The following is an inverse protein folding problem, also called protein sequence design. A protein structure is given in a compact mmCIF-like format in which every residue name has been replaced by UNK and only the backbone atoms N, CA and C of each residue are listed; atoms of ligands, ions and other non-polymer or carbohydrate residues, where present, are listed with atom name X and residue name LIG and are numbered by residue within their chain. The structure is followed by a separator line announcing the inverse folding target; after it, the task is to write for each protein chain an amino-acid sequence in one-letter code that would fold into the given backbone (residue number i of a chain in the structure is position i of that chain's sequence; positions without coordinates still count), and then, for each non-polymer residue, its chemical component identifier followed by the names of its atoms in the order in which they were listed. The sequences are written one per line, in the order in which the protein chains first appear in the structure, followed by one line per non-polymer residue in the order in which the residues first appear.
data_IF_916861696188
#
_entry.id   IF_916861696188
#
_cell.length_a   1.000
_cell.length_b   1.000
_cell.length_c   1.000
_cell.angle_alpha   90.00
_cell.angle_beta   90.00
_cell.angle_gamma   90.00
#
_symmetry.space_group_name_H-M   'P 1'
#
loop_
_entity.id
_entity.type
_entity.pdbx_description
1 polymer ?
#
# COMPACT_ATOMS: atom_id res chain seq x y z
N UNK A 1 -15.41 -0.26 -5.85
CA UNK A 1 -15.52 -1.65 -5.30
C UNK A 1 -16.17 -2.36 -6.41
N UNK A 2 -15.92 -3.91 -6.31
CA UNK A 2 -16.98 -4.92 -7.27
C UNK A 2 -17.91 -4.56 -6.56
N UNK A 3 -19.38 -4.30 -7.00
CA UNK A 3 -20.48 -4.87 -6.42
C UNK A 3 -20.84 -6.31 -6.32
N UNK A 4 -21.51 -6.58 -5.18
CA UNK A 4 -21.71 -8.14 -5.02
C UNK A 4 -22.49 -8.55 -6.24
N UNK A 5 -23.11 -8.23 -7.33
CA UNK A 5 -23.64 -8.07 -8.47
C UNK A 5 -22.86 -8.61 -9.25
N UNK A 6 -22.17 -7.47 -9.30
CA UNK A 6 -20.74 -7.49 -10.11
C UNK A 6 -19.38 -9.13 -9.79
N UNK A 7 -19.40 -9.37 -8.18
CA UNK A 7 -18.82 -10.40 -7.91
C UNK A 7 -19.33 -11.55 -8.50
N UNK A 8 -20.90 -11.70 -8.35
CA UNK A 8 -21.37 -13.16 -8.66
C UNK A 8 -20.97 -13.40 -10.29
N UNK A 9 -21.07 -12.35 -11.30
CA UNK A 9 -21.13 -12.21 -12.81
C UNK A 9 -20.03 -12.52 -12.73
N UNK A 10 -18.73 -11.86 -12.32
CA UNK A 10 -17.06 -12.60 -12.41
C UNK A 10 -16.92 -13.08 -12.15
N UNK A 11 -17.64 -14.65 -11.31
CA UNK A 11 -17.42 -15.94 -10.97
C UNK A 11 -17.84 -16.64 -11.41
N UNK A 12 -19.39 -16.69 -12.47
CA UNK A 12 -20.02 -17.17 -13.44
C UNK A 12 -18.93 -17.37 -14.45
N UNK A 13 -18.84 -15.97 -15.08
CA UNK A 13 -17.46 -16.36 -16.28
C UNK A 13 -16.31 -16.61 -16.00
N UNK A 14 -15.78 -16.82 -14.67
CA UNK A 14 -14.87 -17.58 -13.60
C UNK A 14 -15.18 -19.05 -14.36
N UNK A 15 -16.38 -19.42 -13.76
CA UNK A 15 -16.44 -20.61 -13.87
C UNK A 15 -16.59 -21.30 -15.48
N UNK A 16 -17.10 -20.74 -16.66
CA UNK A 16 -17.41 -20.68 -17.74
C UNK A 16 -15.84 -20.85 -18.60
N UNK A 17 -14.96 -20.09 -18.39
CA UNK A 17 -13.93 -19.80 -19.04
C UNK A 17 -14.55 -18.44 -19.61
N UNK A 18 -15.21 -17.86 -19.85
CA UNK A 18 -15.95 -17.13 -20.46
C UNK A 18 -14.49 -15.89 -21.08
N UNK A 19 -14.30 -16.07 -22.39
CA UNK A 19 -13.02 -14.96 -23.07
C UNK A 19 -13.53 -13.59 -22.99
N UNK A 20 -14.74 -13.61 -22.94
CA UNK A 20 -15.12 -11.96 -23.33
C UNK A 20 -14.67 -11.29 -22.18
N UNK A 21 -14.95 -11.51 -21.05
CA UNK A 21 -13.85 -11.04 -19.69
C UNK A 21 -12.22 -10.85 -19.30
N UNK A 22 -11.74 -11.41 -20.68
CA UNK A 22 -10.30 -11.49 -20.92
C UNK A 22 -9.77 -10.34 -20.53
N UNK A 23 -8.86 -9.76 -19.65
CA UNK A 23 -8.48 -8.38 -19.41
C UNK A 23 -9.24 -7.55 -18.41
N UNK A 24 -10.82 -8.20 -18.23
CA UNK A 24 -11.41 -7.36 -17.60
C UNK A 24 -11.40 -7.44 -16.30
N UNK A 25 -11.17 -8.60 -15.61
CA UNK A 25 -10.58 -9.11 -13.95
C UNK A 25 -9.69 -9.92 -13.70
N UNK A 26 -9.63 -10.17 -12.25
CA UNK A 26 -8.14 -11.21 -11.84
C UNK A 26 -9.18 -11.47 -10.78
N UNK A 27 -8.68 -13.16 -10.38
CA UNK A 27 -9.31 -13.66 -9.37
C UNK A 27 -8.46 -14.21 -8.13
N UNK A 28 -8.17 -13.51 -6.79
CA UNK A 28 -7.49 -13.95 -6.37
C UNK A 28 -8.35 -15.61 -5.49
N UNK A 29 -7.35 -16.32 -4.86
CA UNK A 29 -7.70 -17.27 -4.74
C UNK A 29 -7.33 -17.47 -3.22
N UNK A 30 -7.90 -17.41 -2.29
CA UNK A 30 -7.52 -17.09 -0.75
C UNK A 30 -7.20 -17.81 -0.06
N UNK A 31 -7.45 -19.48 -0.79
CA UNK A 31 -6.67 -20.29 0.07
C UNK A 31 -5.15 -21.02 -0.37
N UNK A 32 -5.14 -20.59 -1.79
CA UNK A 32 -3.95 -20.90 -2.65
C UNK A 32 -2.80 -19.53 -2.08
N UNK A 33 -3.54 -18.34 -2.24
CA UNK A 33 -2.67 -16.97 -2.36
C UNK A 33 -2.40 -16.47 -3.79
N UNK A 34 -2.95 -17.69 -4.81
CA UNK A 34 -2.72 -17.47 -6.24
C UNK A 34 -3.88 -16.33 -6.40
N UNK A 35 -3.65 -15.48 -7.77
CA UNK A 35 -4.27 -14.74 -8.75
C UNK A 35 -4.50 -15.08 -10.21
N UNK A 36 -5.52 -15.56 -10.85
CA UNK A 36 -5.62 -15.80 -12.12
C UNK A 36 -6.10 -15.21 -12.94
N UNK A 37 -6.31 -15.11 -14.00
CA UNK A 37 -7.14 -14.93 -15.50
C UNK A 37 -8.49 -15.16 -15.05
N UNK A 38 -9.41 -15.21 -15.86
CA UNK A 38 -11.01 -15.55 -15.97
C UNK A 38 -10.47 -17.11 -16.97
N UNK A 39 -10.00 -16.74 -17.55
CA UNK A 39 -9.88 -17.94 -18.53
C UNK A 39 -9.14 -19.40 -18.45
N UNK A 40 -8.23 -18.63 -16.91
CA UNK A 40 -7.13 -19.89 -16.29
C UNK A 40 -7.91 -21.12 -16.14
N UNK A 41 -7.19 -22.39 -16.97
CA UNK A 41 -7.19 -23.37 -16.97
C UNK A 41 -7.24 -24.44 -15.38
N UNK A 42 -6.56 -23.37 -14.48
CA UNK A 42 -6.48 -24.11 -13.28
C UNK A 42 -8.03 -24.33 -12.68
N UNK A 43 -8.20 -25.76 -11.75
CA UNK A 43 -9.55 -26.08 -10.80
C UNK A 43 -10.25 -25.03 -9.75
N UNK A 44 -11.43 -24.86 -10.66
CA UNK A 44 -12.36 -23.18 -10.07
C UNK A 44 -12.25 -23.70 -8.54
N UNK A 45 -11.77 -22.35 -7.76
CA UNK A 45 -12.37 -22.08 -6.72
C UNK A 45 -14.00 -22.14 -5.95
N UNK A 46 -14.28 -22.39 -4.76
CA UNK A 46 -15.58 -22.14 -4.54
C UNK A 46 -15.24 -20.82 -4.35
N UNK A 47 -16.80 -20.05 -4.71
CA UNK A 47 -16.65 -18.75 -4.30
C UNK A 47 -16.69 -17.87 -2.98
N UNK A 48 -16.59 -18.33 -1.96
CA UNK A 48 -16.10 -17.69 -0.46
C UNK A 48 -14.89 -18.07 -0.26
N UNK A 49 -13.81 -18.52 -1.10
CA UNK A 49 -12.31 -18.47 -1.71
C UNK A 49 -11.87 -17.35 -2.29
N UNK A 50 -13.19 -16.78 -3.38
CA UNK A 50 -12.50 -15.86 -4.48
C UNK A 50 -12.69 -14.58 -3.74
N UNK A 51 -11.55 -13.75 -4.06
CA UNK A 51 -11.51 -12.40 -4.26
C UNK A 51 -11.46 -11.65 -5.50
N UNK A 52 -12.29 -10.76 -6.31
CA UNK A 52 -11.63 -9.95 -7.81
C UNK A 52 -11.41 -8.16 -7.38
N UNK A 53 -10.21 -8.29 -8.54
CA UNK A 53 -9.43 -7.77 -8.86
C UNK A 53 -9.57 -6.98 -10.08
N UNK A 54 -9.64 -5.65 -10.59
CA UNK A 54 -9.40 -5.16 -11.85
C UNK A 54 -7.99 -5.05 -12.44
N UNK A 55 -7.25 -4.84 -11.51
CA UNK A 55 -5.94 -4.90 -12.34
C UNK A 55 -5.26 -6.35 -11.42
N UNK A 56 -3.93 -6.32 -12.00
CA UNK A 56 -3.05 -7.62 -11.50
C UNK A 56 -2.45 -6.59 -10.52
N UNK A 57 -2.04 -5.52 -9.95
CA UNK A 57 -1.72 -4.48 -9.12
C UNK A 57 -2.44 -4.61 -8.00
N UNK A 58 -3.88 -4.50 -8.03
CA UNK A 58 -4.93 -4.86 -6.58
C UNK A 58 -4.33 -6.02 -6.22
N UNK A 59 -4.60 -7.16 -6.70
CA UNK A 59 -4.14 -8.84 -6.48
C UNK A 59 -2.76 -8.92 -5.87
N UNK A 60 -1.84 -8.49 -6.44
CA UNK A 60 -0.38 -8.30 -5.79
C UNK A 60 -0.52 -7.52 -4.29
N UNK A 61 -0.73 -6.35 -4.13
CA UNK A 61 -1.25 -5.67 -3.05
C UNK A 61 -1.95 -6.48 -2.09
N UNK A 62 -3.06 -7.12 -2.32
CA UNK A 62 -3.75 -8.12 -1.73
C UNK A 62 -3.20 -9.73 -1.33
N UNK A 63 -1.68 -9.59 -1.43
CA UNK A 63 -0.77 -10.65 -1.12
C UNK A 63 -1.12 -11.97 -1.83
N UNK A 64 -1.88 -11.63 -3.75
CA UNK A 64 -2.19 -13.12 -3.82
C UNK A 64 -0.50 -12.90 -5.19
N UNK A 65 0.02 -13.95 -5.33
CA UNK A 65 0.83 -14.43 -6.41
C UNK A 65 0.38 -14.40 -7.80
N UNK A 66 1.36 -14.29 -9.20
CA UNK A 66 0.41 -14.69 -10.15
C UNK A 66 0.67 -16.25 -10.20
N UNK A 67 -0.76 -16.92 -11.16
CA UNK A 67 -0.85 -17.82 -11.45
C UNK A 67 0.19 -18.44 -12.65
N UNK A 68 1.24 -19.76 -12.47
CA UNK A 68 2.06 -20.17 -13.24
C UNK A 68 1.40 -20.74 -14.56
N UNK A 69 0.20 -21.41 -14.24
CA UNK A 69 -0.07 -21.86 -15.22
C UNK A 69 -0.86 -20.52 -16.17
N UNK A 70 -1.59 -20.15 -15.62
CA UNK A 70 -2.39 -18.56 -17.03
C UNK A 70 -1.06 -17.91 -16.61
N UNK A 71 -0.29 -17.16 -16.10
CA UNK A 71 0.47 -16.60 -16.39
C UNK A 71 0.38 -15.20 -17.11
N UNK A 72 -0.60 -14.42 -15.36
CA UNK A 72 -1.51 -13.29 -15.63
C UNK A 72 -0.74 -11.96 -15.93
N UNK A 73 0.86 -12.27 -16.12
CA UNK A 73 1.55 -10.97 -16.19
C UNK A 73 2.44 -11.38 -17.52
N UNK A 74 2.72 -12.45 -18.03
CA UNK A 74 3.70 -13.34 -18.88
C UNK A 74 2.80 -13.84 -20.33
N UNK A 75 1.54 -13.47 -20.30
CA UNK A 75 0.80 -14.54 -21.34
C UNK A 75 1.75 -14.66 -22.64
N UNK A 76 1.93 -15.34 -23.22
CA UNK A 76 2.90 -14.77 -24.48
C UNK A 76 2.24 -14.35 -25.60
N UNK A 77 0.90 -14.45 -25.75
CA UNK A 77 0.29 -13.45 -27.22
C UNK A 77 0.19 -12.53 -27.00
N UNK A 78 0.59 -12.02 -25.79
CA UNK A 78 -0.05 -10.13 -25.50
C UNK A 78 1.28 -9.47 -24.49
N UNK A 79 1.94 -10.03 -24.84
CA UNK A 79 3.28 -9.76 -23.80
C UNK A 79 4.51 -9.31 -24.60
N UNK A 80 5.96 -7.94 -24.35
CA UNK A 80 7.05 -8.03 -25.18
C UNK A 80 7.73 -8.83 -24.36
N UNK A 81 8.60 -9.47 -24.74
CA UNK A 81 9.84 -10.41 -24.37
C UNK A 81 10.50 -9.26 -23.34
N UNK A 82 10.65 -8.07 -23.31
CA UNK A 82 10.91 -7.85 -22.13
C UNK A 82 10.78 -7.88 -21.36
N UNK A 83 9.40 -7.25 -21.25
CA UNK A 83 8.64 -7.27 -20.04
C UNK A 83 7.84 -9.02 -19.70
N UNK A 84 8.06 -10.49 -20.06
CA UNK A 84 8.00 -11.39 -19.93
C UNK A 84 9.22 -11.94 -18.77
N UNK A 85 11.14 -11.34 -19.81
CA UNK A 85 11.88 -11.25 -19.19
C UNK A 85 11.76 -10.77 -17.20
N UNK A 86 11.48 -9.54 -17.77
CA UNK A 86 11.17 -8.81 -15.83
C UNK A 86 10.60 -9.33 -15.02
N UNK A 87 9.27 -9.56 -15.47
CA UNK A 87 8.31 -10.74 -14.98
C UNK A 87 9.14 -11.77 -13.77
N UNK A 88 9.73 -12.60 -15.00
CA UNK A 88 10.41 -13.90 -14.96
C UNK A 88 11.54 -13.74 -13.56
N UNK A 89 12.56 -12.45 -14.01
CA UNK A 89 13.24 -12.20 -12.55
C UNK A 89 13.07 -12.16 -11.47
N UNK A 90 11.70 -11.37 -11.58
CA UNK A 90 10.97 -11.54 -10.36
C UNK A 90 10.55 -12.11 -9.75
N UNK A 91 9.94 -13.10 -10.17
CA UNK A 91 9.50 -14.42 -9.97
C UNK A 91 10.11 -15.13 -9.45
N UNK A 92 11.34 -15.15 -9.62
CA UNK A 92 12.90 -15.83 -9.39
C UNK A 92 13.63 -15.55 -8.27
N UNK A 93 13.46 -14.23 -8.16
CA UNK A 93 13.74 -13.31 -7.01
C UNK A 93 13.08 -12.77 -6.20
N UNK A 94 11.95 -13.03 -6.04
CA UNK A 94 10.58 -12.52 -5.61
C UNK A 94 11.18 -11.78 -4.09
N UNK A 95 12.23 -11.50 -3.45
CA UNK A 95 12.59 -10.74 -2.04
C UNK A 95 13.41 -9.82 -2.48
N UNK A 96 14.02 -9.61 -4.06
CA UNK A 96 15.16 -9.00 -4.10
C UNK A 96 15.08 -7.68 -4.09
N UNK A 97 15.27 -6.43 -3.64
CA UNK A 97 15.50 -4.94 -3.76
C UNK A 97 16.23 -4.52 -5.03
N UNK A 98 15.07 -4.05 -6.19
CA UNK A 98 15.47 -3.60 -7.82
C UNK A 98 16.00 -2.78 -7.79
N UNK A 99 17.31 -2.05 -7.92
CA UNK A 99 17.94 -0.89 -8.40
C UNK A 99 17.91 -1.04 -9.81
N UNK A 100 18.63 0.65 -10.25
CA UNK A 100 19.35 0.69 -11.18
C UNK A 100 20.17 0.02 -12.12
N UNK A 101 20.62 -0.87 -11.03
CA UNK A 101 22.09 -1.38 -11.26
C UNK A 101 21.66 -2.96 -11.78
N UNK A 102 20.71 -2.84 -11.46
CA UNK A 102 19.44 -4.63 -11.97
C UNK A 102 19.46 -4.57 -13.48
N UNK A 103 18.67 -3.39 -13.69
CA UNK A 103 18.34 -3.27 -15.37
C UNK A 103 19.60 -3.30 -16.11
N UNK A 104 20.74 -2.60 -15.92
CA UNK A 104 21.63 -2.67 -16.27
C UNK A 104 22.48 -3.90 -16.31
N UNK A 105 22.52 -5.43 -15.38
CA UNK A 105 22.93 -6.27 -15.16
C UNK A 105 21.61 -7.48 -16.63
N UNK A 106 19.89 -6.91 -16.65
CA UNK A 106 19.25 -7.30 -17.63
C UNK A 106 19.31 -6.90 -19.07
N UNK A 107 20.73 -6.24 -19.04
CA UNK A 107 20.47 -5.68 -20.48
C UNK A 107 19.61 -5.02 -20.67
N UNK A 108 18.95 -3.96 -19.94
CA UNK A 108 17.20 -3.50 -20.33
C UNK A 108 17.44 -1.80 -19.24
N UNK A 109 17.32 -0.83 -20.41
CA UNK A 109 16.36 0.44 -20.36
C UNK A 109 15.62 0.63 -19.28
N UNK A 110 15.97 1.28 -17.54
CA UNK A 110 14.83 1.22 -17.23
C UNK A 110 13.29 2.30 -17.59
N UNK A 111 14.04 3.55 -18.18
CA UNK A 111 12.69 4.05 -18.48
C UNK A 111 11.55 3.48 -19.54
N UNK A 112 12.23 2.22 -20.39
CA UNK A 112 11.47 1.40 -21.25
C UNK A 112 10.83 0.60 -20.97
N UNK A 113 11.23 -0.11 -19.48
CA UNK A 113 10.91 -0.99 -18.48
C UNK A 113 9.59 -0.56 -17.93
N UNK A 114 9.88 0.76 -17.44
CA UNK A 114 9.04 1.31 -16.57
C UNK A 114 7.97 1.94 -17.64
N UNK A 115 7.99 2.37 -18.69
CA UNK A 115 6.87 2.46 -19.79
C UNK A 115 6.44 1.45 -20.07
N UNK A 116 6.80 0.75 -20.50
CA UNK A 116 6.39 -0.71 -20.71
C UNK A 116 5.44 -1.27 -20.10
N UNK A 117 5.76 -1.28 -18.49
CA UNK A 117 5.14 -1.67 -17.51
C UNK A 117 4.01 -0.31 -17.59
N UNK A 118 3.88 0.35 -17.14
CA UNK A 118 2.64 1.44 -16.94
C UNK A 118 2.10 1.43 -17.95
N UNK A 119 2.19 1.13 -19.12
CA UNK A 119 0.80 0.93 -20.75
C UNK A 119 0.36 -0.38 -20.30
N UNK A 120 1.30 -1.68 -19.97
CA UNK A 120 0.78 -2.92 -19.50
C UNK A 120 -0.50 -2.56 -18.43
N UNK A 121 0.46 -2.47 -17.13
CA UNK A 121 -0.40 -3.22 -15.64
C UNK A 121 -0.80 -1.95 -15.26
N UNK A 122 -0.44 -0.46 -15.90
CA UNK A 122 -0.94 0.53 -14.86
C UNK A 122 0.27 0.95 -13.59
N UNK A 123 1.25 -0.05 -13.39
CA UNK A 123 2.60 -0.10 -12.10
C UNK A 123 3.53 0.12 -13.37
N UNK A 124 4.38 0.99 -12.70
CA UNK A 124 6.10 0.55 -12.95
C UNK A 124 6.42 -0.61 -12.31
N UNK A 125 7.37 -1.25 -13.45
CA UNK A 125 8.34 -2.37 -12.25
C UNK A 125 9.04 -2.56 -11.06
N UNK A 126 9.30 -1.62 -11.04
CA UNK A 126 10.04 -1.27 -9.67
C UNK A 126 8.39 -1.26 -8.49
N UNK A 127 7.32 -1.17 -8.88
CA UNK A 127 5.87 -0.83 -7.85
C UNK A 127 5.89 -2.64 -7.98
N UNK A 128 6.12 -3.11 -8.91
CA UNK A 128 5.60 -4.48 -9.46
C UNK A 128 6.58 -5.43 -7.97
N UNK A 129 7.63 -5.07 -8.57
CA UNK A 129 8.86 -6.08 -7.68
C UNK A 129 8.62 -5.90 -6.19
N UNK A 130 8.19 -4.24 -5.72
CA UNK A 130 7.54 -3.99 -4.45
C UNK A 130 6.50 -5.03 -3.94
N UNK A 131 5.55 -4.72 -4.38
CA UNK A 131 4.38 -5.30 -4.31
C UNK A 131 4.93 -7.23 -4.05
N UNK A 132 5.13 -7.49 -4.98
CA UNK A 132 5.89 -9.10 -4.60
C UNK A 132 6.46 -9.22 -3.23
N UNK A 133 6.88 -8.42 -3.18
CA UNK A 133 8.07 -8.81 -1.77
C UNK A 133 7.51 -8.84 -0.62
N UNK A 134 6.20 -7.49 -0.88
CA UNK A 134 5.56 -7.32 0.04
C UNK A 134 4.51 -8.25 0.87
N UNK A 135 3.87 -8.74 -0.72
CA UNK A 135 2.74 -10.16 -0.37
C UNK A 135 3.76 -10.93 0.21
N UNK A 136 4.46 -11.65 0.13
CA UNK A 136 5.41 -12.21 0.68
C UNK A 136 5.60 -12.43 2.41
N UNK A 137 6.13 -10.97 2.86
CA UNK A 137 6.01 -10.81 3.97
C UNK A 137 4.60 -10.80 4.71
N UNK A 138 3.74 -10.67 4.03
CA UNK A 138 2.40 -10.23 4.44
C UNK A 138 1.73 -11.77 4.62
N UNK A 139 2.24 -12.51 3.60
CA UNK A 139 1.72 -14.31 3.50
C UNK A 139 1.98 -14.64 4.71
N UNK A 140 3.46 -14.94 5.66
CA UNK A 140 3.90 -14.94 6.54
C UNK A 140 3.53 -14.71 7.79
N UNK A 141 3.14 -13.29 7.79
CA UNK A 141 2.36 -12.85 8.94
C UNK A 141 1.42 -13.58 9.41
N UNK A 142 0.25 -13.34 8.35
CA UNK A 142 -0.66 -14.15 7.73
C UNK A 142 -0.84 -15.72 8.77
N UNK A 143 0.15 -16.18 8.08
CA UNK A 143 0.07 -17.45 8.47
C UNK A 143 0.21 -17.78 10.19
N UNK A 144 0.43 -16.98 11.07
CA UNK A 144 0.28 -17.03 12.35
C UNK A 144 1.57 -17.45 12.61
N UNK A 145 2.34 -18.26 11.97
CA UNK A 145 3.73 -18.68 12.72
C UNK A 145 5.28 -18.27 13.52
N UNK A 146 4.63 -16.73 13.42
CA UNK A 146 5.76 -16.46 14.62
C UNK A 146 5.07 -15.43 15.20
N UNK A 147 3.96 -14.88 16.05
CA UNK A 147 3.33 -14.26 16.30
C UNK A 147 3.04 -14.88 18.04
N UNK A 148 3.22 -15.66 18.19
CA UNK A 148 3.87 -16.85 19.25
C UNK A 148 5.24 -16.99 19.94
N UNK A 149 6.48 -16.62 19.12
CA UNK A 149 7.78 -17.04 19.35
C UNK A 149 8.45 -15.35 19.44
N UNK A 150 7.61 -14.26 19.06
CA UNK A 150 8.34 -12.74 18.97
C UNK A 150 8.10 -12.48 20.39
N UNK A 151 7.22 -13.07 21.06
CA UNK A 151 6.27 -12.56 22.68
C UNK A 151 7.45 -12.83 23.86
N UNK A 152 8.45 -13.89 23.47
CA UNK A 152 8.88 -14.72 24.58
C UNK A 152 10.55 -14.54 24.48
N UNK A 153 10.92 -13.24 23.83
CA UNK A 153 12.17 -13.38 23.54
C UNK A 153 12.71 -11.95 23.56
N UNK A 154 12.53 -11.18 24.83
CA UNK A 154 13.30 -9.88 25.48
C UNK A 154 14.55 -10.53 25.64
N UNK A 155 15.69 -11.06 24.71
CA UNK A 155 16.91 -11.41 25.02
C UNK A 155 16.98 -12.37 23.61
N UNK A 156 17.04 -11.93 22.40
CA UNK A 156 17.27 -12.11 20.92
C UNK A 156 18.17 -13.53 21.03
N UNK A 157 17.79 -15.12 20.78
CA UNK A 157 18.45 -15.99 20.18
C UNK A 157 17.48 -17.16 19.75
N UNK A 158 17.54 -16.86 18.63
CA UNK A 158 16.60 -18.28 17.32
C UNK A 158 15.42 -17.76 16.78
N UNK A 159 15.06 -18.52 15.39
CA UNK A 159 13.88 -18.50 14.98
C UNK A 159 13.11 -17.66 13.78
N UNK A 160 13.42 -18.12 12.64
CA UNK A 160 12.95 -18.64 11.61
C UNK A 160 12.19 -16.90 10.66
N UNK A 161 11.98 -17.31 9.45
CA UNK A 161 11.60 -16.34 8.53
C UNK A 161 10.82 -14.95 8.66
N UNK A 162 10.14 -15.16 9.48
CA UNK A 162 9.42 -13.79 9.42
C UNK A 162 10.24 -13.23 10.50
N UNK A 163 11.10 -13.47 10.95
CA UNK A 163 12.40 -12.15 11.42
C UNK A 163 12.65 -11.36 10.27
N UNK A 164 13.21 -11.90 9.22
CA UNK A 164 13.60 -11.71 8.17
C UNK A 164 12.48 -11.20 7.35
N UNK A 165 11.40 -11.35 6.95
CA UNK A 165 10.28 -10.29 6.10
C UNK A 165 9.96 -9.54 7.48
N UNK A 166 10.36 -9.06 8.75
CA UNK A 166 10.18 -8.43 9.98
C UNK A 166 10.92 -7.20 9.74
N UNK A 167 12.42 -7.45 9.89
CA UNK A 167 13.59 -7.18 9.93
C UNK A 167 13.63 -6.44 8.23
N UNK A 168 13.27 -7.07 7.60
CA UNK A 168 13.09 -6.07 5.97
C UNK A 168 12.40 -4.82 5.95
N UNK A 169 11.37 -4.58 6.72
CA UNK A 169 10.46 -3.40 6.68
C UNK A 169 10.85 -2.50 7.80
N UNK A 170 11.19 -3.32 9.19
CA UNK A 170 11.30 -2.55 10.41
C UNK A 170 12.37 -2.37 10.57
N UNK A 171 13.58 -3.02 9.87
CA UNK A 171 15.29 -3.06 10.06
C UNK A 171 15.11 -3.63 11.65
N UNK A 172 16.51 -4.29 11.87
CA UNK A 172 17.57 -4.73 13.08
C UNK A 172 17.18 -3.48 13.93
N UNK A 173 16.37 -4.11 15.24
CA UNK A 173 16.24 -3.22 16.12
C UNK A 173 17.38 -2.50 17.06
N UNK A 174 17.44 -1.18 17.35
CA UNK A 174 18.16 -1.02 17.90
C UNK A 174 19.68 -1.26 19.01
N UNK A 175 20.87 -1.41 18.80
CA UNK A 175 21.54 -1.95 20.00
C UNK A 175 21.37 -1.29 21.27
N UNK A 176 20.99 -0.07 21.53
CA UNK A 176 20.45 0.78 22.82
C UNK A 176 18.79 0.97 22.80
N UNK A 177 18.07 0.04 23.08
CA UNK A 177 17.03 0.17 23.43
C UNK A 177 16.68 0.84 24.74
N UNK A 178 16.11 1.98 24.75
CA UNK A 178 15.86 2.54 25.89
C UNK A 178 14.61 2.40 26.50
N UNK A 179 14.51 1.67 28.16
CA UNK A 179 13.61 1.14 28.71
C UNK A 179 11.95 0.63 28.72
N UNK A 180 11.76 2.13 27.87
CA UNK A 180 10.41 2.51 27.97
C UNK A 180 9.76 2.74 26.67
N UNK A 181 10.93 2.54 25.51
CA UNK A 181 10.42 3.09 23.98
C UNK A 181 10.00 1.72 23.40
N UNK A 182 8.80 1.30 23.47
CA UNK A 182 8.26 0.07 22.58
C UNK A 182 7.67 0.77 21.69
N UNK A 183 7.30 0.50 20.28
CA UNK A 183 6.93 0.75 19.33
C UNK A 183 5.85 -0.35 19.08
N UNK A 184 4.23 -0.48 18.66
CA UNK A 184 3.77 -1.71 17.96
C UNK A 184 3.34 -1.62 16.82
N UNK A 185 3.65 -2.45 15.92
CA UNK A 185 3.47 -2.13 14.58
C UNK A 185 2.09 -3.57 14.34
N UNK A 186 1.19 -3.08 13.28
CA UNK A 186 -0.15 -4.23 12.92
C UNK A 186 -0.02 -3.55 11.14
N UNK A 187 -0.38 -4.50 10.84
CA UNK A 187 -0.81 -4.63 9.11
C UNK A 187 -2.43 -4.80 9.46
N UNK A 188 -3.57 -3.93 8.77
CA UNK A 188 -4.40 -3.41 8.70
C UNK A 188 -4.59 -3.56 6.97
N UNK A 189 -5.78 -4.68 6.79
CA UNK A 189 -6.32 -5.10 6.00
C UNK A 189 -7.29 -4.35 5.24
N UNK A 190 -7.30 -3.13 4.18
CA UNK A 190 -7.99 -2.17 3.88
C UNK A 190 -8.82 -3.02 2.14
N UNK A 191 -9.84 -1.54 1.71
CA UNK A 191 -10.53 -1.90 0.65
C UNK A 191 -9.00 -1.43 -0.41
N UNK A 192 -8.54 -0.79 -0.48
CA UNK A 192 -7.30 -0.22 -1.09
C UNK A 192 -6.17 -0.63 -0.61
N UNK A 193 -6.06 -1.93 -0.68
CA UNK A 193 -4.73 -2.48 -0.34
C UNK A 193 -4.20 -2.62 1.25
N UNK A 194 -3.38 -3.28 1.68
CA UNK A 194 -3.30 -3.37 3.21
C UNK A 194 -2.36 -2.35 3.64
N UNK A 195 -2.59 -1.76 4.90
CA UNK A 195 -1.81 -0.65 5.30
C UNK A 195 -1.24 -1.27 6.63
N UNK A 196 0.16 -0.56 6.98
CA UNK A 196 0.95 -0.98 7.99
C UNK A 196 0.62 0.36 9.12
N UNK A 197 0.48 -0.01 10.40
CA UNK A 197 0.46 1.06 11.65
C UNK A 197 1.30 1.03 12.92
N UNK A 198 1.91 1.90 13.00
CA UNK A 198 3.21 1.89 14.12
C UNK A 198 2.42 2.67 15.35
N UNK A 199 2.50 2.79 16.43
CA UNK A 199 1.74 3.46 18.04
C UNK A 199 2.60 2.67 18.97
N UNK A 200 2.60 3.53 20.22
CA UNK A 200 3.02 3.26 21.45
C UNK A 200 1.62 2.57 21.66
N UNK A 201 1.38 3.05 23.23
CA UNK A 201 0.70 2.83 24.14
C UNK A 201 -0.95 4.27 23.94
N UNK A 202 -0.21 4.76 23.46
CA UNK A 202 -1.18 5.91 23.65
C UNK A 202 -1.46 6.90 22.04
N UNK A 203 -0.49 7.11 21.23
CA UNK A 203 -0.61 7.95 20.07
C UNK A 203 -0.06 6.84 18.85
N UNK A 204 -0.60 7.12 17.57
CA UNK A 204 -0.70 6.68 16.30
C UNK A 204 0.69 7.11 15.63
N UNK A 205 1.70 6.73 15.07
CA UNK A 205 3.04 7.37 14.83
C UNK A 205 3.26 7.21 13.24
N UNK A 206 2.14 5.65 12.28
CA UNK A 206 2.52 5.95 11.33
C UNK A 206 1.04 5.18 11.01
N UNK A 207 0.36 5.60 9.69
CA UNK A 207 -0.61 5.01 9.26
C UNK A 207 -0.59 4.92 7.70
N UNK A 208 0.13 4.21 6.97
CA UNK A 208 0.90 4.04 5.35
C UNK A 208 0.05 3.01 5.12
N UNK A 209 0.12 3.30 3.37
CA UNK A 209 0.00 2.19 2.56
C UNK A 209 1.21 1.19 2.58
N UNK A 210 1.27 -0.22 2.40
CA UNK A 210 2.24 -0.87 2.14
C UNK A 210 3.15 -0.70 0.86
N UNK A 211 2.73 -0.77 -0.21
CA UNK A 211 3.36 -0.29 -1.44
C UNK A 211 3.39 1.25 -1.44
N UNK A 212 3.82 2.05 -0.55
CA UNK A 212 4.00 3.63 -0.89
C UNK A 212 5.56 3.77 -0.92
N UNK A 213 6.10 4.59 -1.69
CA UNK A 213 7.34 4.64 -2.01
C UNK A 213 8.35 5.20 -0.77
N UNK A 214 8.95 4.38 -0.09
CA UNK A 214 10.21 4.89 0.73
C UNK A 214 9.52 4.53 2.06
N UNK A 215 8.58 3.87 2.14
CA UNK A 215 7.88 3.09 3.03
C UNK A 215 8.99 2.92 4.42
N UNK A 216 9.76 2.04 3.48
CA UNK A 216 11.29 1.13 4.66
C UNK A 216 12.01 2.57 4.95
N UNK A 217 12.15 3.65 4.53
CA UNK A 217 13.22 4.75 4.68
C UNK A 217 12.09 5.50 6.18
N UNK A 218 10.83 5.45 5.55
CA UNK A 218 10.01 6.18 6.87
C UNK A 218 10.19 5.33 8.48
N UNK A 219 9.87 4.29 8.05
CA UNK A 219 9.92 3.40 9.39
C UNK A 219 11.28 3.61 10.06
N UNK A 220 12.78 3.65 8.90
CA UNK A 220 14.17 3.81 9.35
C UNK A 220 14.01 5.10 10.35
N UNK A 221 13.67 6.26 9.39
CA UNK A 221 13.71 7.23 10.10
C UNK A 221 13.00 7.55 12.22
N UNK A 222 11.44 6.97 11.79
CA UNK A 222 11.03 6.98 13.05
C UNK A 222 11.74 5.97 13.73
N UNK A 223 12.59 5.04 13.47
CA UNK A 223 13.51 4.61 14.35
C UNK A 223 14.28 5.12 15.15
N UNK A 224 14.92 5.64 14.37
CA UNK A 224 16.53 6.44 14.14
C UNK A 224 16.06 7.83 15.54
N UNK A 225 14.74 8.30 15.09
CA UNK A 225 13.78 9.75 16.08
C UNK A 225 13.47 8.70 17.53
N UNK A 226 12.69 7.86 17.37
CA UNK A 226 12.06 7.48 18.42
C UNK A 226 13.41 6.72 19.48
N UNK A 227 14.19 5.94 19.44
CA UNK A 227 15.17 4.71 19.34
C UNK A 227 14.47 4.06 19.72
N UNK A 228 13.27 3.54 19.42
CA UNK A 228 12.73 2.19 19.76
C UNK A 228 12.89 1.11 19.49
N UNK A 229 12.63 -0.16 20.08
CA UNK A 229 11.87 -1.29 19.37
C UNK A 229 10.91 -1.02 18.87
N UNK A 230 10.65 -1.48 17.96
CA UNK A 230 9.34 -2.27 17.02
C UNK A 230 8.78 -3.47 17.22
N UNK A 231 7.56 -3.96 17.56
CA UNK A 231 7.52 -5.19 17.83
C UNK A 231 5.54 -5.36 17.54
N UNK A 232 5.67 -6.68 16.72
CA UNK A 232 4.20 -6.71 16.28
C UNK A 232 3.31 -6.96 18.08
N UNK A 233 2.33 -6.02 17.18
CA UNK A 233 0.79 -6.41 18.92
C UNK A 233 -0.25 -5.60 18.12
N UNK A 234 -0.71 -5.33 19.09
CA UNK A 234 -2.05 -4.39 18.60
C UNK A 234 -1.75 -3.44 20.01
N UNK A 235 -2.08 -2.39 20.52
CA UNK A 235 -2.33 -1.20 21.42
C UNK A 235 -3.70 -0.37 20.81
N UNK A 236 -4.15 0.18 22.09
CA UNK A 236 -6.05 0.75 21.84
C UNK A 236 -5.86 1.92 20.23
N UNK A 237 -4.65 2.66 20.31
CA UNK A 237 -4.22 3.74 19.06
C UNK A 237 -4.78 2.49 17.87
N UNK A 238 -3.99 1.66 17.48
CA UNK A 238 -4.22 0.57 16.46
C UNK A 238 -5.79 -0.08 16.17
N UNK A 239 -6.10 -0.49 17.02
CA UNK A 239 -7.50 -1.39 17.25
C UNK A 239 -8.77 0.30 16.88
N UNK A 240 -8.08 1.34 17.66
CA UNK A 240 -8.90 2.74 17.45
C UNK A 240 -9.05 2.79 15.94
N UNK A 241 -7.54 3.03 15.13
CA UNK A 241 -7.35 3.47 13.54
C UNK A 241 -8.17 2.21 12.90
N UNK A 242 -8.26 0.82 13.24
CA UNK A 242 -8.60 -0.01 12.64
C UNK A 242 -10.22 0.02 12.34
N UNK A 243 -10.73 -0.34 13.35
CA UNK A 243 -12.42 0.80 13.31
C UNK A 243 -12.37 2.21 12.65
N UNK A 244 -11.96 2.79 12.83
CA UNK A 244 -12.00 3.66 11.69
C UNK A 244 -12.01 4.09 11.62
N UNK A 245 -10.81 3.40 10.65
CA UNK A 245 -10.57 3.13 8.70
C UNK A 245 -12.06 1.91 8.17
N UNK A 246 -11.80 1.12 8.97
CA UNK A 246 -13.47 0.33 8.45
C UNK A 246 -14.20 1.33 8.38
N UNK A 247 -14.74 1.75 9.21
CA UNK A 247 -16.14 3.01 8.85
C UNK A 247 -15.88 4.32 8.26
N UNK A 248 -14.52 4.50 7.93
CA UNK A 248 -14.08 5.72 6.63
C UNK A 248 -14.38 4.73 5.10
N UNK A 249 -13.84 3.75 5.30
CA UNK A 249 -13.98 2.88 3.68
C UNK A 249 -15.33 2.79 3.58
N UNK A 250 -16.53 2.30 4.43
CA UNK A 250 -17.93 2.04 4.43
C UNK A 250 -18.47 2.98 4.07
N UNK A 251 -18.03 4.66 4.50
CA UNK A 251 -18.65 5.74 4.26
C UNK A 251 -19.49 6.43 5.44
N UNK A 252 -19.09 5.82 6.80
CA UNK A 252 -19.87 5.96 7.60
C UNK A 252 -19.17 6.93 8.60
N UNK A 253 -17.82 7.47 8.35
CA UNK A 253 -16.87 7.89 8.99
C UNK A 253 -16.42 9.27 8.20
N UNK A 254 -16.41 10.55 8.90
CA UNK A 254 -16.21 11.54 7.96
C UNK A 254 -14.90 11.66 8.83
N UNK A 255 -14.62 12.18 10.05
CA UNK A 255 -13.92 11.90 11.26
C UNK A 255 -13.03 11.34 11.89
N UNK A 256 -11.73 11.38 11.87
CA UNK A 256 -10.61 10.08 12.60
C UNK A 256 -10.40 10.88 14.27
N UNK A 257 -10.68 10.13 15.29
CA UNK A 257 -10.36 10.62 16.68
C UNK A 257 -9.53 9.61 17.04
N UNK A 258 -8.82 8.79 16.70
CA UNK A 258 -7.28 8.20 17.25
C UNK A 258 -6.19 9.13 17.40
N UNK A 259 -5.92 9.48 18.25
CA UNK A 259 -4.47 10.01 19.21
C UNK A 259 -3.28 9.94 17.49
N UNK A 260 -2.56 10.98 17.27
CA UNK A 260 -1.41 11.04 16.50
C UNK A 260 -0.10 11.01 16.97
N UNK A 261 0.68 11.10 16.99
CA UNK A 261 2.01 11.96 16.98
C UNK A 261 2.41 12.23 15.48
N UNK A 262 3.04 13.41 15.56
CA UNK A 262 3.90 14.11 14.32
C UNK A 262 5.02 13.77 14.64
N UNK A 263 5.70 12.90 13.98
CA UNK A 263 7.54 13.59 13.38
C UNK A 263 7.99 14.00 12.55
N UNK A 264 7.20 15.35 12.47
CA UNK A 264 7.91 16.27 11.24
C UNK A 264 8.60 17.81 11.60
N UNK A 265 9.38 18.76 10.72
CA UNK A 265 9.39 19.97 10.82
C UNK A 265 8.51 20.55 11.68
N UNK A 266 8.90 21.76 12.01
CA UNK A 266 8.12 22.86 12.55
C UNK A 266 7.25 23.33 11.14
N UNK A 267 7.89 23.60 9.79
CA UNK A 267 7.15 23.50 8.73
C UNK A 267 6.22 22.52 8.30
N UNK A 268 6.58 21.19 8.63
CA UNK A 268 5.72 20.30 8.12
C UNK A 268 4.84 20.16 8.75
N UNK A 269 4.46 20.28 10.45
CA UNK A 269 3.76 20.36 10.97
C UNK A 269 2.44 20.88 10.98
N UNK A 270 2.92 22.71 11.20
CA UNK A 270 1.89 23.34 10.53
C UNK A 270 1.10 23.38 8.78
N UNK A 271 1.70 22.65 8.14
CA UNK A 271 1.25 22.30 6.58
C UNK A 271 0.07 21.15 7.38
N UNK A 272 0.40 20.00 7.96
CA UNK A 272 -0.56 18.67 8.18
C UNK A 272 -1.63 19.40 9.28
N UNK A 273 -1.17 20.50 10.03
CA UNK A 273 -2.42 20.73 10.77
C UNK A 273 -3.89 21.55 9.52
N UNK A 274 -3.17 22.09 8.88
CA UNK A 274 -4.06 22.90 7.84
C UNK A 274 -4.83 21.95 7.03
N UNK A 275 -3.56 20.48 6.61
CA UNK A 275 -4.34 19.90 5.73
C UNK A 275 -5.82 19.31 6.65
N UNK A 276 -5.44 19.00 8.03
CA UNK A 276 -6.46 18.22 9.12
C UNK A 276 -8.14 19.33 8.90
N UNK A 277 -8.09 20.41 8.41
CA UNK A 277 -8.98 21.40 8.61
C UNK A 277 -9.60 21.08 7.36
N UNK A 278 -9.38 20.77 6.07
CA UNK A 278 -9.99 20.46 4.64
C UNK A 278 -10.90 18.96 5.04
N UNK A 279 -12.18 19.99 5.22
CA UNK A 279 -13.90 18.76 5.22
C UNK A 279 -13.24 17.42 4.34
N UNK A 280 -14.15 16.24 4.59
CA UNK A 280 -14.68 15.26 4.35
C UNK A 280 -15.14 15.76 3.14
N UNK A 281 -15.11 14.99 1.98
CA UNK A 281 -15.63 15.53 0.13
C UNK A 281 -15.44 16.96 -0.67
N UNK A 282 -14.18 17.65 1.02
CA UNK A 282 -13.62 18.80 -0.09
C UNK A 282 -12.32 18.42 -0.46
N UNK A 283 -11.73 19.75 -1.87
CA UNK A 283 -10.50 19.51 -1.97
C UNK A 283 -10.20 20.99 -1.70
N UNK A 284 -8.63 21.56 -1.93
CA UNK A 284 -7.94 22.98 -1.87
C UNK A 284 -6.59 22.57 -2.95
N UNK A 285 -6.35 23.56 -3.56
CA UNK A 285 -5.25 24.02 -3.67
C UNK A 285 -4.16 24.02 -3.38
N UNK A 286 -2.94 23.57 -3.41
CA UNK A 286 -1.39 23.55 -2.82
C UNK A 286 -1.38 25.27 -2.50
N UNK A 287 -1.60 25.95 -3.57
CA UNK A 287 -1.69 27.46 -3.21
C UNK A 287 -2.28 28.08 -1.85
N UNK A 288 -3.38 27.09 -1.63
CA UNK A 288 -4.41 27.92 -0.34
C UNK A 288 -3.92 27.20 0.57
N UNK A 289 -3.27 26.69 1.03
CA UNK A 289 -2.65 26.16 1.92
C UNK A 289 -1.41 26.58 2.05
N UNK A 290 -0.59 27.28 1.12
CA UNK A 290 0.54 28.03 1.16
C UNK A 290 0.03 29.66 2.14
N UNK A 291 -0.98 29.76 1.41
CA UNK A 291 -1.36 31.70 1.94
C UNK A 291 -1.80 31.08 3.20
N UNK A 292 -2.70 29.87 3.66
CA UNK A 292 -3.15 29.98 5.07
C UNK A 292 -2.01 29.57 6.34
N UNK A 293 -1.45 29.48 5.63
CA UNK A 293 0.45 29.24 6.41
C UNK A 293 0.75 30.67 6.49
N UNK A 294 0.55 31.31 5.73
CA UNK A 294 1.52 32.60 5.54
C UNK A 294 2.45 32.81 4.67
N UNK A 295 2.86 31.81 4.09
CA UNK A 295 3.97 31.46 3.22
C UNK A 295 2.87 31.30 1.56
N UNK A 296 2.51 32.47 1.45
CA UNK A 296 1.89 32.14 -0.05
C UNK A 296 2.78 31.59 -1.32
N UNK A 297 4.18 32.07 -1.07
CA UNK A 297 5.17 31.61 -1.96
C UNK A 297 5.95 30.71 -2.04
N UNK A 298 5.38 29.92 -0.91
CA UNK A 298 5.88 28.51 -0.23
C UNK A 298 5.42 26.96 -1.04
N UNK A 299 4.36 27.30 -2.07
CA UNK A 299 3.59 26.06 -2.89
C UNK A 299 4.32 25.31 -3.11
N UNK A 300 5.38 25.09 -3.31
CA UNK A 300 6.48 23.96 -3.36
C UNK A 300 6.69 23.06 -2.42
N UNK A 301 7.03 24.12 -1.90
CA UNK A 301 7.47 23.77 -0.06
C UNK A 301 6.02 23.02 0.24
N UNK A 302 4.79 23.08 0.27
CA UNK A 302 3.78 22.88 1.09
C UNK A 302 3.57 21.47 0.39
N UNK A 303 3.43 21.62 -0.96
CA UNK A 303 4.17 19.84 -1.65
C UNK A 303 4.80 19.08 -1.28
N UNK A 304 6.18 19.36 -0.85
CA UNK A 304 7.05 18.74 -0.66
C UNK A 304 6.61 18.09 1.17
N UNK A 305 6.16 18.70 1.69
CA UNK A 305 5.47 18.69 3.26
C UNK A 305 4.32 17.74 3.40
N UNK A 306 2.78 17.60 2.03
CA UNK A 306 1.96 17.22 2.05
C UNK A 306 2.57 15.78 1.65
N UNK A 307 3.48 15.34 0.72
CA UNK A 307 4.01 13.88 0.57
C UNK A 307 4.76 13.94 1.61
N UNK A 308 5.46 14.17 2.83
CA UNK A 308 5.82 14.09 3.52
C UNK A 308 5.25 13.15 4.74
N UNK A 309 4.11 13.24 4.66
CA UNK A 309 2.56 12.61 5.50
C UNK A 309 2.92 11.48 5.18
N UNK A 310 2.84 10.80 6.56
CA UNK A 310 3.17 9.50 7.21
C UNK A 310 1.89 8.67 7.88
N UNK A 311 0.87 9.75 8.32
CA UNK A 311 -0.20 9.18 8.81
C UNK A 311 -1.50 9.73 7.60
N UNK A 312 -1.79 8.28 6.66
CA UNK A 312 -2.64 8.71 5.80
C UNK A 312 -3.64 8.03 5.66
N UNK A 313 -5.02 9.18 5.26
CA UNK A 313 -6.13 8.99 5.74
C UNK A 313 -6.47 10.33 6.75
N UNK A 314 -5.77 10.12 8.15
CA UNK A 314 -6.03 10.96 9.23
C UNK A 314 -5.74 12.36 8.62
N UNK A 315 -4.48 12.41 8.30
CA UNK A 315 -4.09 13.47 7.52
C UNK A 315 -4.29 13.62 6.28
N UNK A 316 -5.37 14.36 5.72
CA UNK A 316 -5.77 13.80 4.48
C UNK A 316 -4.70 14.77 3.25
N UNK A 317 -3.92 14.28 2.83
CA UNK A 317 -2.97 14.65 2.29
C UNK A 317 -3.45 14.50 0.47
N UNK A 318 -4.36 13.83 0.65
CA UNK A 318 -5.32 13.08 -1.23
C UNK A 318 -5.91 14.29 -1.36
N UNK A 319 -6.65 15.06 -0.40
CA UNK A 319 -7.76 16.30 -0.27
C UNK A 319 -7.07 17.91 -0.88
N UNK A 320 -5.57 17.79 -1.40
CA UNK A 320 -4.77 18.57 -1.89
C UNK A 320 -4.46 18.22 -3.56
N UNK A 321 -5.06 19.45 -4.66
CA UNK A 321 -4.87 19.61 -5.67
C UNK A 321 -4.02 20.27 -6.30
N UNK A 322 -3.66 20.12 -7.41
CA UNK A 322 -3.47 21.34 -8.04
C UNK A 322 -4.07 22.35 -8.09
N UNK A 323 -3.60 23.83 -8.74
CA UNK A 323 -4.59 24.62 -9.09
C UNK A 323 -5.14 24.96 -10.27
N UNK A 324 -4.70 24.01 -11.37
CA UNK A 324 -5.52 23.61 -12.76
C UNK A 324 -6.82 22.56 -12.16
N UNK A 325 -6.89 22.18 -10.99
CA UNK A 325 -7.94 20.88 -10.74
C UNK A 325 -7.24 19.35 -11.34
N UNK A 326 -6.08 19.31 -11.57
CA UNK A 326 -5.36 18.07 -12.03
C UNK A 326 -4.81 17.87 -10.81
N UNK A 327 -4.90 16.34 -10.65
CA UNK A 327 -4.73 15.32 -9.27
C UNK A 327 -2.72 15.09 -9.46
N UNK A 328 -2.39 16.40 -8.12
CA UNK A 328 -0.86 15.91 -7.83
C UNK A 328 -0.34 14.94 -7.70
N UNK A 329 1.08 14.66 -7.46
CA UNK A 329 1.44 13.70 -6.49
C UNK A 329 0.88 13.01 -5.51
N UNK A 330 1.09 11.96 -4.97
CA UNK A 330 0.46 11.00 -3.95
C UNK A 330 1.91 9.75 -4.08
N UNK A 331 1.51 9.57 -2.24
CA UNK A 331 2.77 8.50 -1.38
C UNK A 331 2.24 7.01 -1.89
N UNK A 332 0.67 6.89 -2.17
CA UNK A 332 0.02 5.99 -2.51
C UNK A 332 -0.21 5.70 -4.30
N UNK A 333 0.31 6.91 -4.58
CA UNK A 333 -0.29 6.46 -6.33
C UNK A 333 -1.50 7.62 -6.73
N UNK A 334 -1.28 8.06 -7.84
CA UNK A 334 -2.54 8.61 -8.36
C UNK A 334 -3.84 7.96 -8.28
N UNK A 335 -3.91 6.71 -8.66
CA UNK A 335 -5.21 5.84 -8.39
C UNK A 335 -5.93 5.87 -7.39
N UNK A 336 -4.84 5.89 -6.02
CA UNK A 336 -5.81 5.85 -4.98
C UNK A 336 -6.40 6.98 -4.20
N UNK A 337 -5.47 8.12 -4.66
CA UNK A 337 -5.75 9.28 -4.55
C UNK A 337 -7.06 9.85 -5.10
N UNK A 338 -7.43 9.46 -6.48
CA UNK A 338 -8.85 9.41 -7.03
C UNK A 338 -9.45 8.75 -6.59
N UNK A 339 -9.73 7.86 -5.81
CA UNK A 339 -10.59 6.72 -5.42
C UNK A 339 -10.90 7.55 -4.23
N UNK A 340 -10.03 7.62 -3.31
CA UNK A 340 -10.42 8.39 -2.27
C UNK A 340 -11.03 9.48 -2.29
N UNK A 341 -10.98 10.63 -3.50
CA UNK A 341 -11.82 11.76 -3.69
C UNK A 341 -13.17 11.24 -3.86
N UNK A 342 -13.47 10.19 -4.93
CA UNK A 342 -14.47 9.62 -5.44
C UNK A 342 -15.15 9.05 -4.10
N UNK A 343 -14.55 8.30 -3.02
CA UNK A 343 -15.10 7.69 -2.43
C UNK A 343 -15.83 8.74 -1.22
N UNK A 344 -15.05 9.79 -1.21
CA UNK A 344 -15.75 11.52 -0.46
C UNK A 344 -16.91 12.05 -1.05
N UNK A 345 -16.47 12.27 -2.42
CA UNK A 345 -17.35 13.16 -3.45
C UNK A 345 -18.15 12.50 -3.57
N UNK A 346 -19.04 11.27 -3.11
CA UNK A 346 -20.09 11.24 -3.61
C UNK A 346 -21.16 12.33 -3.29
N UNK A 347 -21.31 13.68 -2.95
CA UNK A 347 -21.74 14.53 -3.47
C UNK A 347 -21.54 15.96 -3.46
N UNK A 348 -19.71 15.54 -4.50
CA UNK A 348 -19.41 17.34 -4.70
C UNK A 348 -18.72 17.13 -5.91
N UNK A 349 -19.00 17.41 -7.41
CA UNK A 349 -18.60 17.66 -8.84
C UNK A 349 -17.63 18.50 -9.08
N UNK A 350 -15.96 18.08 -8.91
CA UNK A 350 -15.43 19.03 -8.87
C UNK A 350 -14.36 18.06 -9.02
N UNK A 351 -14.36 17.23 -10.14
CA UNK A 351 -12.97 16.85 -10.86
C UNK A 351 -13.17 16.70 -12.25
N UNK A 352 -12.86 17.81 -13.05
CA UNK A 352 -12.48 17.36 -15.13
C UNK A 352 -11.68 16.65 -15.58
#
# INVERSE_FOLDING_TARGET
MITDLKKKEFYQALLERNTEYEGSFFVGVKSTGVFCRPTCPARKPKFENCEFFFTPQEALLASFRPCKRCSPLSHPNQVSELVQKLVQAVEENPEKEWREKDFRELSVDESTARRQFKKRFGMTFVQYARARRMGLAMKEIRSGKAVIDAQLHTGYKSGSGFRDAFSRIMGDTPTSVQENSILTVSWLDTRMGPMITIADETELYLLEFVDRRGLEREVEILRNKTKAAIIPGKTEPIQSIEREVDLYFKGELTEFKTPIKWLGTPFQKRVWAKLREIPFGETRPYSEIACEIGKPTSTRAVAGANGANQIALVVPCHRVIRSDGTLGGYGGGIARKKWLIDLEGKGSSLIK
#
